data_IF_103985244708
#
_entry.id   IF_103985244708
#
_cell.length_a   1.000
_cell.length_b   1.000
_cell.length_c   1.000
_cell.angle_alpha   90.00
_cell.angle_beta   90.00
_cell.angle_gamma   90.00
#
_symmetry.space_group_name_H-M   'P 1'
#
loop_
_entity.id
_entity.type
_entity.pdbx_description
1 polymer ?
#
# COMPACT_ATOMS: atom_id res chain seq x y z
N UNK A 1 8.81 9.16 3.45
CA UNK A 1 8.02 7.51 3.92
C UNK A 1 7.37 8.13 4.04
N UNK A 2 5.91 7.22 3.56
CA UNK A 2 4.58 7.17 4.02
C UNK A 2 3.83 7.24 5.39
N UNK A 3 3.33 8.18 5.84
CA UNK A 3 2.59 8.34 7.42
C UNK A 3 1.41 8.37 7.27
N UNK A 4 0.19 7.82 7.83
CA UNK A 4 -1.51 7.85 7.86
C UNK A 4 -1.02 8.95 8.77
N UNK A 5 -1.88 10.12 8.66
CA UNK A 5 -1.92 11.45 9.69
C UNK A 5 -2.79 10.66 10.65
N UNK A 6 -4.35 10.08 10.25
CA UNK A 6 -5.21 9.69 11.26
C UNK A 6 -4.66 8.34 12.50
N UNK A 7 -4.25 7.51 11.99
CA UNK A 7 -3.10 6.85 13.32
C UNK A 7 -2.07 6.54 13.36
N UNK A 8 -1.00 7.17 12.84
CA UNK A 8 0.37 7.35 12.90
C UNK A 8 1.45 5.82 12.17
N UNK A 9 0.11 5.50 11.64
CA UNK A 9 1.07 4.46 11.02
C UNK A 9 1.90 4.63 10.11
N UNK A 10 2.92 4.10 9.74
CA UNK A 10 4.06 4.51 9.00
C UNK A 10 5.02 3.40 8.24
N UNK A 11 4.39 1.79 8.34
CA UNK A 11 4.88 0.47 8.14
C UNK A 11 4.18 0.05 6.80
N UNK A 12 2.55 0.02 6.51
CA UNK A 12 2.05 -0.65 5.61
C UNK A 12 0.50 -0.17 5.50
N UNK A 13 0.95 -0.16 3.62
CA UNK A 13 0.06 1.13 3.56
C UNK A 13 0.10 0.29 1.56
N UNK A 14 -1.49 0.09 1.31
CA UNK A 14 -2.05 -0.66 0.21
C UNK A 14 -2.38 0.64 -0.74
N UNK A 15 -2.83 -0.20 -1.72
CA UNK A 15 -3.24 1.14 -2.91
C UNK A 15 -4.86 1.09 -3.30
N UNK A 16 -5.22 2.35 -3.39
CA UNK A 16 -6.69 2.38 -4.13
C UNK A 16 -6.84 1.99 -5.79
N UNK A 17 -5.47 2.11 -5.99
CA UNK A 17 -5.44 2.43 -7.90
C UNK A 17 -5.78 0.90 -8.06
N UNK A 18 -5.29 -0.23 -7.23
CA UNK A 18 -4.99 -1.84 -8.03
C UNK A 18 -6.25 -2.48 -7.04
N UNK A 19 -7.66 -2.45 -7.70
CA UNK A 19 -8.94 -2.71 -7.01
C UNK A 19 -8.57 -4.46 -6.53
N UNK A 20 -8.89 -4.60 -4.83
CA UNK A 20 -8.36 -6.07 -4.83
C UNK A 20 -9.81 -6.94 -5.31
N UNK A 21 -9.52 -7.93 -6.19
CA UNK A 21 -10.02 -8.86 -6.88
C UNK A 21 -10.07 -10.07 -6.43
N UNK A 22 -9.54 -10.37 -4.97
CA UNK A 22 -9.66 -11.55 -4.12
C UNK A 22 -10.80 -11.37 -3.77
N UNK A 23 -11.61 -12.89 -3.62
CA UNK A 23 -12.58 -12.44 -2.85
C UNK A 23 -13.39 -12.62 -1.58
N UNK A 24 -12.26 -12.17 -0.71
CA UNK A 24 -12.07 -13.02 0.43
C UNK A 24 -12.67 -11.15 1.36
N UNK A 25 -13.93 -11.48 1.94
CA UNK A 25 -14.44 -10.22 3.35
C UNK A 25 -13.83 -10.11 4.01
N UNK A 26 -12.46 -10.17 4.65
CA UNK A 26 -11.65 -9.76 5.82
C UNK A 26 -10.45 -9.10 4.58
N UNK A 27 -10.35 -9.61 3.38
CA UNK A 27 -9.14 -9.29 2.48
C UNK A 27 -8.40 -8.03 2.73
N UNK A 28 -7.01 -7.69 2.67
CA UNK A 28 -6.51 -6.51 2.29
C UNK A 28 -7.10 -5.98 1.70
N UNK A 29 -6.85 -4.48 2.45
CA UNK A 29 -7.59 -3.17 1.54
C UNK A 29 -7.56 -3.18 0.35
N UNK A 30 -6.25 -3.85 -0.30
CA UNK A 30 -5.61 -3.51 -1.39
C UNK A 30 -5.14 -5.11 -1.99
N UNK A 31 -5.19 -5.11 -3.94
CA UNK A 31 -4.34 -6.43 -4.19
C UNK A 31 -2.96 -6.06 -4.09
N UNK A 32 -2.23 -4.83 -3.87
CA UNK A 32 -1.24 -4.55 -3.35
C UNK A 32 -0.94 -3.89 -1.90
N UNK A 33 -0.12 -4.42 -1.38
CA UNK A 33 0.61 -3.94 0.05
C UNK A 33 1.83 -3.68 0.14
N UNK A 34 2.11 -2.34 0.32
CA UNK A 34 4.15 -2.17 0.84
C UNK A 34 4.17 -2.24 1.75
N UNK A 35 4.96 -3.17 2.47
CA UNK A 35 5.60 -3.02 3.30
C UNK A 35 7.03 -1.77 3.50
N UNK A 36 6.94 -1.05 4.50
CA UNK A 36 7.69 0.41 4.72
C UNK A 36 8.69 0.08 5.57
N UNK A 37 10.38 0.19 6.20
CA UNK A 37 11.04 0.24 6.93
C UNK A 37 11.47 1.30 6.74
N UNK A 38 11.46 2.29 7.83
CA UNK A 38 12.35 4.07 6.84
C UNK A 38 11.52 4.60 5.63
N UNK A 39 12.55 5.00 5.00
CA UNK A 39 12.00 5.62 3.39
C UNK A 39 12.13 4.53 2.53
N UNK A 40 12.48 2.96 2.72
CA UNK A 40 12.51 1.74 1.79
C UNK A 40 11.27 1.24 1.89
N UNK A 41 10.91 0.57 0.45
CA UNK A 41 9.85 -0.32 0.49
C UNK A 41 11.22 -1.23 1.19
N UNK A 42 10.42 -2.45 2.23
CA UNK A 42 11.26 -3.46 2.57
C UNK A 42 10.58 -4.82 1.64
N UNK A 43 9.17 -4.73 1.18
CA UNK A 43 8.29 -5.51 0.76
C UNK A 43 7.31 -5.05 -0.10
N UNK A 44 6.87 -6.41 -0.67
CA UNK A 44 5.40 -6.06 -1.30
C UNK A 44 5.01 -7.08 -1.35
N UNK A 45 3.76 -6.84 -0.60
CA UNK A 45 2.80 -8.21 -0.96
C UNK A 45 1.63 -8.15 -1.93
N UNK A 46 1.83 -9.37 -3.12
CA UNK A 46 1.11 -9.16 -3.99
C UNK A 46 -0.48 -9.68 -3.80
N UNK A 47 -1.19 -10.21 -3.77
CA UNK A 47 -2.52 -10.63 -3.41
C UNK A 47 -3.41 -10.78 -4.55
N UNK A 48 -2.62 -10.32 -5.98
CA UNK A 48 -3.63 -10.05 -7.28
C UNK A 48 -3.69 -9.32 -8.16
N UNK A 49 -2.23 -8.47 -8.41
CA UNK A 49 -1.72 -7.39 -9.05
C UNK A 49 -0.93 -8.52 -10.08
N UNK A 50 -0.53 -7.53 -11.47
CA UNK A 50 0.04 -7.84 -12.35
C UNK A 50 1.83 -7.60 -11.61
N UNK A 51 2.41 -8.83 -12.53
CA UNK A 51 4.12 -8.44 -12.02
C UNK A 51 4.78 -6.72 -12.32
N UNK A 52 4.43 -6.16 -13.45
CA UNK A 52 4.33 -5.25 -14.11
C UNK A 52 3.76 -3.80 -12.95
N UNK A 53 2.66 -3.58 -12.53
CA UNK A 53 1.84 -3.08 -11.43
C UNK A 53 2.85 -3.23 -10.19
N UNK A 54 3.67 -4.44 -9.64
CA UNK A 54 4.42 -5.03 -8.43
C UNK A 54 5.80 -3.86 -8.59
N UNK A 55 6.40 -3.85 -10.07
CA UNK A 55 7.79 -3.68 -10.41
C UNK A 55 7.41 -1.71 -10.36
N UNK A 56 6.76 -1.51 -11.02
CA UNK A 56 5.73 -0.03 -10.90
C UNK A 56 5.36 0.60 -9.61
N UNK A 57 4.73 -0.38 -8.76
CA UNK A 57 4.70 -0.24 -7.60
C UNK A 57 6.15 0.41 -6.80
N UNK A 58 6.79 -0.77 -6.55
CA UNK A 58 8.14 -0.94 -5.93
C UNK A 58 9.17 0.57 -6.61
N UNK A 59 8.78 0.67 -7.58
CA UNK A 59 9.98 1.76 -8.27
C UNK A 59 9.74 3.44 -8.03
N UNK A 60 8.14 3.58 -7.86
CA UNK A 60 7.75 4.53 -7.38
C UNK A 60 5.92 4.44 -6.56
N UNK A 61 6.63 4.40 -5.12
CA UNK A 61 5.56 3.82 -4.29
C UNK A 61 4.64 4.86 -3.63
N UNK A 62 5.28 6.10 -3.76
CA UNK A 62 4.58 7.46 -3.64
C UNK A 62 3.14 7.57 -4.48
N UNK A 63 3.30 6.55 -5.91
CA UNK A 63 2.04 7.05 -6.84
C UNK A 63 1.10 5.77 -6.56
N UNK A 64 1.48 4.58 -5.81
CA UNK A 64 0.83 3.47 -5.66
C UNK A 64 0.16 3.61 -4.28
N UNK A 65 1.03 3.58 -3.78
CA UNK A 65 0.33 3.49 -1.86
C UNK A 65 -0.26 4.58 -1.22
N UNK A 66 -1.48 4.36 -1.67
CA UNK A 66 -2.30 6.06 -0.85
C UNK A 66 -3.23 5.30 -0.25
N UNK A 67 -3.46 4.64 0.49
CA UNK A 67 -4.34 3.71 1.69
C UNK A 67 -4.09 3.36 2.88
N UNK A 68 -4.01 3.63 3.78
CA UNK A 68 -3.51 2.85 5.56
C UNK A 68 -3.78 1.94 5.11
N UNK A 69 -3.39 0.68 5.32
CA UNK A 69 -3.60 -1.08 5.71
C UNK A 69 -4.10 -0.64 7.24
N UNK A 70 -3.84 0.21 8.30
CA UNK A 70 -3.70 -0.11 9.66
C UNK A 70 -5.80 0.33 9.66
N UNK A 71 -5.84 1.53 9.29
CA UNK A 71 -7.35 2.08 9.41
C UNK A 71 -8.07 2.60 8.15
N UNK A 72 -7.73 1.75 7.16
CA UNK A 72 -8.55 2.16 5.59
C UNK A 72 -8.34 3.77 4.95
N UNK A 73 -7.43 4.40 5.83
CA UNK A 73 -7.46 5.90 5.75
C UNK A 73 -6.83 6.78 4.51
N UNK A 74 -6.87 7.32 3.79
CA UNK A 74 -6.13 7.90 2.82
C UNK A 74 -5.23 9.08 2.67
N UNK A 75 -6.14 9.74 4.40
CA UNK A 75 -4.94 10.89 4.40
C UNK A 75 -3.91 10.43 4.97
N UNK A 76 -2.56 10.53 3.86
CA UNK A 76 -1.18 9.91 3.94
C UNK A 76 -0.18 11.51 3.57
N UNK A 77 0.69 11.50 3.90
CA UNK A 77 1.64 12.10 4.09
C UNK A 77 3.24 11.89 3.18
N UNK A 78 3.21 11.97 1.97
CA UNK A 78 4.69 11.59 1.82
C UNK A 78 5.18 12.47 1.39
N UNK A 79 6.67 12.50 2.63
CA UNK A 79 7.71 13.43 2.54
C UNK A 79 8.78 13.00 1.59
#
# INVERSE_FOLDING_TARGET
MPQCLRCGNTSNFGSSRLPNTTPWVNGAVSALVGNFSGEEVNYLENMGTTLENSEQAFAHPERYFDTCSACGSTDIIWP
#
